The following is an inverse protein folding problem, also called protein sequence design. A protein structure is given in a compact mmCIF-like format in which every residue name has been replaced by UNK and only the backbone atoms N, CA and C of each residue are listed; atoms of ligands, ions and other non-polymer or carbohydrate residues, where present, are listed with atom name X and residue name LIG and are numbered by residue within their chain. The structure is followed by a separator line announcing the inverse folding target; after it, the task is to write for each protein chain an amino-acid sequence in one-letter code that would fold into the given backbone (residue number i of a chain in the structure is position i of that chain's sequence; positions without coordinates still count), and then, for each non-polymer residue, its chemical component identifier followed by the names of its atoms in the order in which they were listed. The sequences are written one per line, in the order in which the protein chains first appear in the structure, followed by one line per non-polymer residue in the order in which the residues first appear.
data_IF_773491727531
#
_entry.id   IF_773491727531
#
_cell.length_a   1.000
_cell.length_b   1.000
_cell.length_c   1.000
_cell.angle_alpha   90.00
_cell.angle_beta   90.00
_cell.angle_gamma   90.00
#
_symmetry.space_group_name_H-M   'P 1'
#
loop_
_entity.id
_entity.type
_entity.pdbx_description
1 polymer ?
#
# COMPACT_ATOMS: atom_id res chain seq x y z
N UNK A 1 -19.97 24.37 -46.63
CA UNK A 1 -19.49 23.77 -45.61
C UNK A 1 -19.31 23.77 -44.70
N UNK A 2 -19.53 23.34 -43.66
CA UNK A 2 -19.26 23.72 -42.05
C UNK A 2 -18.24 22.21 -41.95
N UNK A 3 -17.31 22.93 -40.85
CA UNK A 3 -15.96 21.51 -41.14
C UNK A 3 -16.39 20.57 -39.99
N UNK A 4 -16.31 19.37 -40.73
CA UNK A 4 -16.35 17.59 -40.08
C UNK A 4 -15.11 17.50 -39.12
N UNK A 5 -14.31 17.79 -39.34
CA UNK A 5 -12.95 18.36 -38.57
C UNK A 5 -12.64 18.65 -36.91
N UNK A 6 -13.77 19.76 -37.02
CA UNK A 6 -13.81 20.78 -35.73
C UNK A 6 -14.95 19.87 -34.81
N UNK A 7 -15.54 18.49 -35.09
CA UNK A 7 -16.41 18.26 -33.50
C UNK A 7 -15.51 17.13 -33.72
N UNK A 8 -14.93 16.10 -34.39
CA UNK A 8 -13.69 15.21 -34.23
C UNK A 8 -12.83 15.64 -33.06
N UNK A 9 -11.97 16.73 -33.08
CA UNK A 9 -10.98 17.11 -32.17
C UNK A 9 -11.86 17.50 -30.64
N UNK A 10 -13.10 17.87 -30.81
CA UNK A 10 -13.65 18.32 -29.38
C UNK A 10 -13.51 16.80 -28.56
N UNK A 11 -14.04 15.60 -28.96
CA UNK A 11 -14.10 14.06 -28.73
C UNK A 11 -13.13 13.61 -28.10
N UNK A 12 -12.12 13.85 -28.70
CA UNK A 12 -10.58 13.25 -28.66
C UNK A 12 -9.85 14.13 -27.39
N UNK A 13 -10.34 15.04 -27.29
CA UNK A 13 -10.20 15.85 -25.83
C UNK A 13 -11.21 15.48 -24.45
N UNK A 14 -12.35 15.13 -25.06
CA UNK A 14 -13.38 15.06 -23.89
C UNK A 14 -12.75 12.96 -23.63
N UNK A 15 -12.78 12.85 -24.58
CA UNK A 15 -12.09 11.04 -24.53
C UNK A 15 -10.45 11.21 -23.29
N UNK A 16 -9.78 11.83 -23.78
CA UNK A 16 -8.28 12.06 -23.00
C UNK A 16 -8.41 12.29 -21.79
N UNK A 17 -9.46 13.60 -21.51
CA UNK A 17 -9.83 13.97 -20.00
C UNK A 17 -10.37 13.10 -19.17
N UNK A 18 -11.10 12.22 -19.48
CA UNK A 18 -12.07 11.26 -18.99
C UNK A 18 -11.34 10.01 -18.63
N UNK A 19 -9.96 9.55 -20.07
CA UNK A 19 -8.91 8.75 -19.63
C UNK A 19 -8.12 9.31 -17.90
N UNK A 20 -8.13 10.48 -17.93
CA UNK A 20 -7.07 10.84 -17.22
C UNK A 20 -8.21 10.87 -16.01
N UNK A 21 -9.15 11.44 -15.45
CA UNK A 21 -9.92 10.95 -14.84
C UNK A 21 -10.20 9.95 -13.80
N UNK A 22 -10.10 8.66 -15.00
CA UNK A 22 -10.24 6.77 -14.48
C UNK A 22 -8.94 6.94 -13.78
N UNK A 23 -7.67 7.28 -14.28
CA UNK A 23 -6.40 6.98 -13.90
C UNK A 23 -6.24 7.60 -12.38
N UNK A 24 -6.79 9.23 -12.12
CA UNK A 24 -6.42 9.46 -10.97
C UNK A 24 -7.72 8.73 -9.68
N UNK A 25 -8.61 8.42 -10.29
CA UNK A 25 -9.80 7.69 -9.51
C UNK A 25 -8.88 6.27 -9.18
N UNK A 26 -8.24 5.18 -10.22
CA UNK A 26 -7.76 4.31 -9.48
C UNK A 26 -6.64 4.52 -9.03
N UNK A 27 -5.73 5.24 -8.77
CA UNK A 27 -4.50 5.98 -8.10
C UNK A 27 -5.28 5.83 -6.14
N UNK A 28 -6.12 6.67 -6.16
CA UNK A 28 -6.71 6.84 -4.88
C UNK A 28 -7.83 5.75 -4.48
N UNK A 29 -8.29 4.60 -5.36
CA UNK A 29 -8.61 3.45 -4.44
C UNK A 29 -7.31 2.70 -4.24
N UNK A 30 -6.26 2.76 -5.11
CA UNK A 30 -5.04 1.98 -4.39
C UNK A 30 -4.66 2.42 -3.27
N UNK A 31 -4.07 3.72 -3.16
CA UNK A 31 -3.57 4.24 -2.01
C UNK A 31 -4.90 4.30 -0.76
N UNK A 32 -6.09 4.03 -0.83
CA UNK A 32 -7.16 3.69 0.24
C UNK A 32 -6.97 2.37 0.99
N UNK A 33 -6.80 1.57 -0.06
CA UNK A 33 -6.73 -0.16 0.23
C UNK A 33 -5.10 -0.41 0.62
N UNK A 34 -4.07 0.91 0.70
CA UNK A 34 -2.85 0.37 1.31
C UNK A 34 -2.94 0.92 2.49
N UNK A 35 -3.81 2.07 2.69
CA UNK A 35 -4.06 2.63 4.20
C UNK A 35 -4.66 1.48 4.52
N UNK A 36 -5.88 1.02 4.50
CA UNK A 36 -6.71 0.13 5.13
C UNK A 36 -5.58 -1.42 5.84
N UNK A 37 -4.69 -1.33 4.48
CA UNK A 37 -4.04 -2.84 4.76
C UNK A 37 -3.30 -2.09 5.98
N UNK A 38 -2.63 -1.16 6.21
CA UNK A 38 -1.50 -0.27 7.09
C UNK A 38 -2.49 -0.71 8.45
N UNK A 39 -3.52 -0.35 8.38
CA UNK A 39 -3.99 -0.21 9.55
C UNK A 39 -4.51 -1.78 10.61
N UNK A 40 -5.19 -2.39 9.29
CA UNK A 40 -5.35 -3.61 9.51
C UNK A 40 -3.65 -4.49 10.33
N UNK A 41 -2.91 -4.16 9.52
CA UNK A 41 -1.80 -5.05 9.76
C UNK A 41 -0.82 -4.01 11.67
N UNK A 42 -1.24 -2.82 11.98
CA UNK A 42 -0.76 -2.03 12.87
C UNK A 42 -1.63 -2.64 14.37
N UNK A 43 -3.06 -3.26 13.94
CA UNK A 43 -3.57 -3.49 15.05
C UNK A 43 -2.81 -4.90 15.19
N UNK A 44 -3.12 -5.86 14.14
CA UNK A 44 -2.34 -7.25 14.61
C UNK A 44 -1.00 -7.08 15.33
N UNK A 45 -0.07 -6.05 14.83
CA UNK A 45 1.12 -5.80 15.46
C UNK A 45 1.12 -5.63 17.10
N UNK A 46 0.17 -4.78 17.04
CA UNK A 46 -0.52 -3.68 18.96
C UNK A 46 -0.72 -5.30 19.62
N UNK A 47 -1.62 -6.07 19.17
CA UNK A 47 -2.50 -7.05 19.83
C UNK A 47 -1.34 -8.16 19.73
N UNK A 48 0.27 -8.70 18.61
CA UNK A 48 1.11 -9.43 19.28
C UNK A 48 2.05 -9.18 20.45
N UNK A 49 2.39 -7.60 20.16
CA UNK A 49 3.38 -6.90 21.62
C UNK A 49 2.42 -7.27 22.27
N UNK A 50 1.32 -6.79 22.60
CA UNK A 50 0.22 -6.93 23.89
C UNK A 50 0.42 -8.21 24.65
N UNK A 51 0.29 -9.40 23.80
CA UNK A 51 0.21 -10.83 24.15
C UNK A 51 1.82 -11.17 24.49
N UNK A 52 2.98 -10.77 23.71
CA UNK A 52 4.41 -10.89 24.30
C UNK A 52 4.62 -10.02 25.36
N UNK A 53 4.27 -8.85 25.83
CA UNK A 53 4.72 -8.55 26.67
C UNK A 53 4.00 -8.99 28.38
N UNK A 54 2.76 -9.19 27.89
CA UNK A 54 2.43 -10.27 29.01
C UNK A 54 3.30 -11.23 29.31
N UNK A 55 3.10 -12.33 28.71
CA UNK A 55 3.78 -13.51 28.41
C UNK A 55 5.32 -12.98 29.42
N UNK A 56 5.91 -12.16 28.71
CA UNK A 56 7.53 -11.42 29.79
C UNK A 56 7.07 -11.50 30.75
N UNK A 57 5.95 -10.13 31.42
CA UNK A 57 5.83 -10.56 32.72
C UNK A 57 5.75 -11.77 33.29
N UNK A 58 4.56 -12.76 33.02
CA UNK A 58 4.35 -13.92 33.86
C UNK A 58 5.83 -14.95 34.16
N UNK A 59 7.13 -14.21 33.74
CA UNK A 59 8.44 -15.29 33.22
C UNK A 59 8.10 -16.04 32.21
N UNK A 60 7.16 -16.17 30.91
CA UNK A 60 7.12 -17.38 29.71
C UNK A 60 8.68 -17.09 29.26
N UNK A 61 9.21 -18.09 28.55
CA UNK A 61 10.00 -18.46 27.81
C UNK A 61 9.84 -17.55 26.46
N UNK A 62 10.74 -16.53 25.97
CA UNK A 62 10.39 -15.98 24.76
C UNK A 62 10.55 -16.88 23.34
N UNK A 63 9.66 -17.23 22.92
CA UNK A 63 9.53 -18.34 21.81
C UNK A 63 10.10 -17.46 20.46
N UNK A 64 10.77 -16.31 20.52
CA UNK A 64 10.80 -15.45 19.09
C UNK A 64 12.43 -16.13 19.06
N UNK A 65 12.35 -16.84 17.78
CA UNK A 65 13.93 -17.46 17.39
C UNK A 65 14.82 -16.11 17.27
N UNK A 66 16.00 -16.01 17.57
CA UNK A 66 16.83 -15.34 17.11
C UNK A 66 16.81 -14.07 15.73
N UNK A 67 17.05 -12.83 15.96
CA UNK A 67 17.40 -12.31 14.55
C UNK A 67 18.54 -12.96 13.79
N UNK A 68 18.44 -13.17 12.71
CA UNK A 68 19.67 -14.04 11.95
C UNK A 68 20.63 -13.22 11.96
N UNK A 69 21.70 -13.28 12.22
CA UNK A 69 22.91 -12.25 12.08
C UNK A 69 22.91 -11.77 11.15
N UNK A 70 23.29 -10.41 10.72
CA UNK A 70 23.45 -9.82 9.64
C UNK A 70 24.50 -10.31 8.54
N UNK A 71 24.44 -10.59 7.31
CA UNK A 71 25.86 -11.25 6.29
C UNK A 71 26.76 -10.19 6.55
N UNK A 72 27.49 -11.19 7.32
CA UNK A 72 29.34 -10.33 7.55
C UNK A 72 29.89 -11.22 6.55
N UNK A 73 29.41 -11.50 5.46
CA UNK A 73 30.37 -12.02 3.92
C UNK A 73 29.90 -11.49 2.73
N UNK A 74 29.96 -10.68 2.26
CA UNK A 74 29.71 -10.19 1.14
C UNK A 74 30.20 -8.42 0.92
N UNK A 75 31.37 -8.57 1.31
CA UNK A 75 32.45 -7.71 0.75
C UNK A 75 34.13 -8.26 0.59
N UNK A 76 33.62 -8.63 -0.79
CA UNK A 76 34.73 -9.12 -1.51
C UNK A 76 34.41 -8.80 -3.18
#
# INVERSE_FOLDING_TARGET
MANEDDFQGSEQAENAAARGKRARNAAAVREAERKAKAAAKLRENLMRRKTQARARRAGAADEAQGLPAAKTDESS
#
